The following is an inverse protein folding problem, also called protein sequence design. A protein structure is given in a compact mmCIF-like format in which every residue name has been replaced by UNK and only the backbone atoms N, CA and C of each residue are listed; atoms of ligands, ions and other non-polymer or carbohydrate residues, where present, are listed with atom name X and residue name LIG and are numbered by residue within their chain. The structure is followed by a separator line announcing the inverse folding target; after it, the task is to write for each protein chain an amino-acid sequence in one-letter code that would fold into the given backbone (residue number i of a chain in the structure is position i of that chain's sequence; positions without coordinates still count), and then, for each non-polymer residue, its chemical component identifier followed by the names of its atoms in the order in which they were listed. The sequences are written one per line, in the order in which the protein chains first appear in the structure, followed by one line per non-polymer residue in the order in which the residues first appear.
data_IF_374612519940
#
_entry.id   IF_374612519940
#
_cell.length_a   1.000
_cell.length_b   1.000
_cell.length_c   1.000
_cell.angle_alpha   90.00
_cell.angle_beta   90.00
_cell.angle_gamma   90.00
#
_symmetry.space_group_name_H-M   'P 1'
#
loop_
_entity.id
_entity.type
_entity.pdbx_description
1 polymer ?
#
# COMPACT_ATOMS: atom_id res chain seq x y z
N UNK A 1 7.29 -18.34 17.60
CA UNK A 1 6.10 -17.95 17.54
C UNK A 1 6.14 -16.65 18.98
N UNK A 2 7.25 -16.97 20.17
CA UNK A 2 7.42 -15.98 20.55
C UNK A 2 7.64 -14.41 19.98
N UNK A 3 8.38 -14.75 19.48
CA UNK A 3 9.00 -13.12 18.57
C UNK A 3 7.56 -12.76 17.95
N UNK A 4 6.80 -13.56 17.25
CA UNK A 4 5.47 -12.96 16.64
C UNK A 4 4.39 -12.22 17.74
N UNK A 5 4.22 -12.68 18.85
CA UNK A 5 3.49 -12.43 19.98
C UNK A 5 4.11 -11.28 20.69
N UNK A 6 5.64 -11.26 20.44
CA UNK A 6 6.04 -9.86 20.97
C UNK A 6 5.98 -8.78 20.11
N UNK A 7 6.18 -9.41 18.85
CA UNK A 7 5.46 -8.76 17.59
C UNK A 7 4.36 -7.76 17.99
N UNK A 8 3.27 -8.75 17.71
CA UNK A 8 1.91 -7.68 17.53
C UNK A 8 1.30 -6.93 19.01
N UNK A 9 1.97 -7.69 20.00
CA UNK A 9 2.44 -6.51 21.43
C UNK A 9 2.87 -5.26 21.17
N UNK A 10 3.82 -5.66 20.59
CA UNK A 10 4.73 -3.76 20.12
C UNK A 10 4.14 -3.46 19.00
N UNK A 11 3.44 -3.66 17.99
CA UNK A 11 2.53 -2.79 16.96
C UNK A 11 1.20 -2.37 17.37
N UNK A 12 0.28 -3.60 18.67
CA UNK A 12 -0.56 -2.81 19.37
C UNK A 12 0.10 -1.31 20.38
N UNK A 13 0.98 -1.69 20.81
CA UNK A 13 1.76 -0.57 21.43
C UNK A 13 1.81 1.07 21.27
N UNK A 14 2.26 0.79 19.62
CA UNK A 14 2.83 1.53 18.85
C UNK A 14 1.45 2.53 18.52
N UNK A 15 0.62 1.71 18.06
CA UNK A 15 -0.64 2.24 18.00
C UNK A 15 -1.74 2.63 19.28
N UNK A 16 -1.54 2.71 20.08
CA UNK A 16 -1.81 3.12 21.38
C UNK A 16 -0.90 4.80 21.82
N UNK A 17 -0.25 4.59 21.67
CA UNK A 17 1.29 6.11 22.11
C UNK A 17 0.88 6.61 20.29
N UNK A 18 1.05 6.62 19.27
CA UNK A 18 1.19 7.15 18.03
C UNK A 18 -0.28 7.57 17.23
N UNK A 19 -0.52 8.59 16.91
CA UNK A 19 -1.30 9.02 15.90
C UNK A 19 -1.34 7.54 14.37
N UNK A 20 -2.22 7.19 14.27
CA UNK A 20 -2.31 6.12 12.53
C UNK A 20 -1.65 6.86 11.61
N UNK A 21 -1.48 8.10 11.48
CA UNK A 21 -0.44 8.63 10.15
C UNK A 21 0.85 8.31 10.12
N UNK A 22 1.42 8.14 11.69
CA UNK A 22 3.08 8.01 11.92
C UNK A 22 3.13 6.26 11.94
N UNK A 23 2.12 5.66 12.15
CA UNK A 23 2.10 4.27 12.16
C UNK A 23 2.42 3.40 10.62
N UNK A 24 1.22 4.09 10.09
CA UNK A 24 1.84 3.59 8.53
C UNK A 24 3.30 3.66 7.64
N UNK A 25 3.88 4.88 7.70
CA UNK A 25 4.96 4.46 7.37
C UNK A 25 6.16 3.87 8.03
N UNK A 26 5.90 3.45 9.64
CA UNK A 26 6.47 2.40 10.33
C UNK A 26 6.73 1.01 9.73
N UNK A 27 5.12 0.46 8.73
CA UNK A 27 5.25 -0.68 8.14
C UNK A 27 5.82 -0.37 6.83
N UNK A 28 5.91 0.77 6.06
CA UNK A 28 7.14 0.93 4.94
C UNK A 28 8.56 0.32 5.43
N UNK A 29 8.94 0.82 6.46
CA UNK A 29 10.27 0.88 7.07
C UNK A 29 10.78 -0.70 7.10
N UNK A 30 9.43 -1.78 7.65
CA UNK A 30 9.63 -2.79 8.04
C UNK A 30 10.26 -3.52 6.48
N UNK A 31 9.10 -3.65 5.60
CA UNK A 31 9.50 -3.82 4.42
C UNK A 31 11.71 -3.96 4.00
N UNK A 32 11.68 -2.41 4.31
CA UNK A 32 13.23 -2.43 3.69
C UNK A 32 13.83 -2.57 4.79
N UNK A 33 14.13 -3.02 5.78
CA UNK A 33 14.43 -3.73 6.94
C UNK A 33 14.88 -5.58 6.96
N UNK A 34 13.10 -5.57 6.53
CA UNK A 34 13.23 -7.00 6.21
C UNK A 34 14.38 -7.28 4.45
N UNK A 35 14.20 -6.38 3.44
CA UNK A 35 15.09 -6.47 2.64
C UNK A 35 16.56 -6.83 2.62
N UNK A 36 17.01 -5.67 3.48
CA UNK A 36 18.28 -5.73 4.15
C UNK A 36 18.55 -6.50 4.86
N UNK A 37 17.83 -7.12 5.58
CA UNK A 37 18.25 -8.41 6.71
C UNK A 37 18.55 -9.57 5.70
N UNK A 38 17.52 -9.81 4.61
CA UNK A 38 17.70 -11.50 3.58
C UNK A 38 18.93 -11.25 2.77
N UNK A 39 19.25 -9.60 2.67
CA UNK A 39 20.65 -9.17 1.53
C UNK A 39 21.83 -9.95 2.52
N UNK A 40 21.97 -9.67 3.63
CA UNK A 40 22.84 -9.62 4.50
C UNK A 40 22.67 -11.07 4.72
N UNK A 41 21.81 -11.80 5.63
CA UNK A 41 21.50 -12.78 6.49
C UNK A 41 21.55 -14.31 5.49
N UNK A 42 20.35 -13.81 4.50
CA UNK A 42 20.63 -14.86 3.26
C UNK A 42 21.57 -15.15 2.35
N UNK A 43 22.37 -13.61 1.92
CA UNK A 43 23.32 -13.54 0.67
C UNK A 43 22.56 -13.36 0.16
N UNK A 44 21.17 -13.36 -0.14
CA UNK A 44 20.77 -13.12 -1.89
C UNK A 44 20.71 -12.28 -2.65
N UNK A 45 21.41 -11.98 -3.83
CA UNK A 45 21.49 -10.99 -4.54
C UNK A 45 20.48 -10.36 -4.52
N UNK A 46 20.09 -8.87 -4.32
CA UNK A 46 18.64 -8.38 -4.33
C UNK A 46 18.29 -7.89 -5.70
N UNK A 47 17.40 -8.81 -6.41
CA UNK A 47 17.34 -7.96 -7.89
C UNK A 47 16.69 -6.86 -8.32
N UNK A 48 17.25 -5.91 -9.36
CA UNK A 48 16.92 -5.06 -9.85
C UNK A 48 14.96 -4.71 -9.36
N UNK A 49 14.96 -5.48 -9.36
CA UNK A 49 13.09 -5.46 -8.61
C UNK A 49 12.92 -5.80 -7.56
N UNK A 50 14.00 -6.17 -6.64
CA UNK A 50 13.71 -5.69 -5.09
C UNK A 50 13.93 -3.83 -4.80
N UNK A 51 15.27 -3.95 -5.54
CA UNK A 51 15.68 -2.82 -5.49
C UNK A 51 14.37 -1.72 -5.89
N UNK A 52 13.82 -1.51 -6.66
CA UNK A 52 12.78 -0.87 -7.58
C UNK A 52 11.51 -1.15 -6.43
N UNK A 53 11.02 -2.05 -5.88
CA UNK A 53 10.47 -2.28 -5.07
C UNK A 53 10.64 -1.47 -3.28
N UNK A 54 11.95 -1.27 -3.56
CA UNK A 54 12.33 -0.71 -2.16
C UNK A 54 12.32 1.04 -2.24
N UNK A 55 12.55 1.69 -3.49
CA UNK A 55 12.72 2.68 -3.74
C UNK A 55 11.10 3.13 -4.10
N UNK A 56 10.32 2.64 -4.29
CA UNK A 56 8.48 2.96 -4.62
C UNK A 56 8.35 2.95 -2.98
N UNK A 57 8.82 1.42 -2.18
CA UNK A 57 7.79 2.00 -1.26
C UNK A 57 8.86 3.34 0.01
N UNK A 58 9.72 3.81 -0.53
CA UNK A 58 9.72 5.00 -0.18
C UNK A 58 9.30 6.02 -0.34
N UNK A 59 9.39 6.09 -1.39
CA UNK A 59 9.19 7.19 -2.21
C UNK A 59 7.09 7.30 -1.94
N UNK A 60 6.61 6.24 -2.13
CA UNK A 60 4.81 6.04 -1.64
C UNK A 60 4.98 6.46 -0.19
N UNK A 61 5.52 6.22 0.82
CA UNK A 61 5.57 6.17 2.25
C UNK A 61 5.99 7.84 2.88
N UNK A 62 6.67 8.30 2.29
CA UNK A 62 7.27 9.87 1.79
C UNK A 62 5.95 10.81 1.42
N UNK A 63 5.22 10.51 0.21
CA UNK A 63 4.25 11.13 -0.59
C UNK A 63 3.35 10.78 0.96
N UNK A 64 2.46 10.06 1.28
CA UNK A 64 1.66 9.55 2.06
C UNK A 64 1.72 10.59 2.78
N UNK A 65 3.04 11.02 4.29
CA UNK A 65 3.67 11.51 5.43
C UNK A 65 3.29 12.83 4.81
N UNK A 66 3.70 13.10 3.83
CA UNK A 66 4.07 14.70 2.79
C UNK A 66 2.66 15.23 2.97
N UNK A 67 2.02 13.91 1.94
CA UNK A 67 0.33 15.06 1.64
C UNK A 67 -0.60 14.04 2.47
N UNK A 68 -0.50 13.80 3.81
CA UNK A 68 -1.35 13.82 4.73
C UNK A 68 -1.69 14.85 5.23
N UNK A 69 -3.47 15.53 5.05
CA UNK A 69 -3.95 16.41 5.37
C UNK A 69 -4.03 15.99 7.52
N UNK A 70 -3.48 17.09 7.89
CA UNK A 70 -4.30 17.19 9.35
C UNK A 70 -5.30 16.70 9.68
N UNK A 71 -5.21 15.46 10.38
CA UNK A 71 -6.38 15.01 11.15
C UNK A 71 -7.36 15.59 11.53
N UNK A 72 -8.41 16.03 10.59
CA UNK A 72 -9.52 17.06 10.98
C UNK A 72 -10.46 15.74 11.63
N UNK A 73 -10.71 15.53 12.58
CA UNK A 73 -11.41 14.69 13.51
C UNK A 73 -13.08 14.96 12.72
N UNK A 74 -13.45 14.12 11.83
CA UNK A 74 -14.23 13.49 10.92
C UNK A 74 -15.77 13.94 11.70
N UNK A 75 -16.49 15.12 11.45
CA UNK A 75 -17.36 15.42 11.91
C UNK A 75 -18.41 15.17 10.91
N UNK A 76 -18.43 14.24 10.02
CA UNK A 76 -19.46 14.17 8.97
C UNK A 76 -19.52 12.59 8.70
N UNK A 77 -19.69 11.54 8.52
CA UNK A 77 -19.79 10.26 7.64
C UNK A 77 -20.55 10.76 6.28
N UNK A 78 -21.83 11.66 6.55
CA UNK A 78 -22.17 11.84 5.32
C UNK A 78 -21.61 12.56 4.44
N UNK A 79 -20.72 13.48 4.55
CA UNK A 79 -20.09 14.42 3.55
C UNK A 79 -18.59 13.46 2.46
N UNK A 80 -18.75 12.44 2.97
CA UNK A 80 -17.72 11.76 2.56
C UNK A 80 -18.58 10.43 1.46
N UNK A 81 -19.93 10.35 1.76
CA UNK A 81 -21.21 9.98 0.90
C UNK A 81 -21.35 11.07 0.23
N UNK A 82 -22.14 11.92 0.11
CA UNK A 82 -22.11 12.81 -0.79
C UNK A 82 -21.06 12.97 -2.12
N UNK A 83 -19.63 13.13 -1.85
CA UNK A 83 -18.49 13.25 -2.23
C UNK A 83 -18.14 11.79 -3.10
N UNK A 84 -18.22 10.83 -2.34
CA UNK A 84 -18.38 9.32 -3.09
C UNK A 84 -19.50 9.37 -3.81
N UNK A 85 -20.59 9.75 -4.26
CA UNK A 85 -21.76 9.79 -4.92
C UNK A 85 -21.63 10.44 -6.05
N UNK A 86 -20.47 11.81 -6.35
CA UNK A 86 -20.43 12.18 -7.30
C UNK A 86 -20.16 11.78 -8.12
N UNK A 87 -20.49 11.87 -9.61
CA UNK A 87 -20.53 11.07 -10.93
C UNK A 87 -19.08 11.00 -11.36
N UNK A 88 -18.05 11.86 -10.93
CA UNK A 88 -16.89 11.75 -11.64
C UNK A 88 -16.04 10.89 -10.78
N UNK A 89 -16.80 10.60 -9.52
CA UNK A 89 -15.53 9.67 -8.83
C UNK A 89 -16.45 8.37 -8.99
N UNK A 90 -17.68 7.87 -9.06
CA UNK A 90 -18.56 7.25 -9.73
C UNK A 90 -17.77 6.48 -11.12
N UNK A 91 -17.59 7.12 -12.14
CA UNK A 91 -17.03 6.61 -13.28
C UNK A 91 -15.59 6.18 -12.91
N UNK A 92 -14.52 6.83 -12.02
CA UNK A 92 -13.19 6.75 -12.01
C UNK A 92 -13.45 5.45 -11.25
N UNK A 93 -14.24 4.90 -10.12
CA UNK A 93 -14.48 4.03 -9.77
C UNK A 93 -14.48 3.22 -10.52
N UNK A 94 -15.18 3.12 -11.68
CA UNK A 94 -15.77 1.60 -12.44
C UNK A 94 -14.67 1.89 -13.51
N UNK A 95 -14.18 2.46 -14.17
CA UNK A 95 -13.16 2.83 -14.71
C UNK A 95 -11.79 1.60 -14.04
N UNK A 96 -11.61 1.85 -13.56
CA UNK A 96 -10.44 1.52 -12.43
C UNK A 96 -10.82 -0.08 -12.00
N UNK A 97 -11.97 -0.14 -11.61
CA UNK A 97 -12.48 -1.76 -11.39
C UNK A 97 -12.43 -2.44 -12.63
N UNK A 98 -12.63 -1.59 -13.88
CA UNK A 98 -13.08 -2.77 -15.18
C UNK A 98 -11.61 -2.99 -15.64
N UNK A 99 -10.63 -1.80 -15.87
CA UNK A 99 -9.04 -1.92 -15.36
C UNK A 99 -8.50 -2.93 -14.97
N UNK A 100 -9.04 -3.02 -13.64
CA UNK A 100 -8.03 -4.22 -12.71
C UNK A 100 -8.85 -5.72 -12.97
N UNK A 101 -10.17 -5.81 -13.77
CA UNK A 101 -10.61 -6.94 -13.92
C UNK A 101 -9.89 -7.39 -15.30
N UNK A 102 -10.21 -6.62 -16.03
CA UNK A 102 -9.09 -6.90 -17.48
C UNK A 102 -7.59 -7.57 -17.06
N UNK A 103 -7.12 -6.63 -16.57
CA UNK A 103 -5.48 -7.07 -15.91
C UNK A 103 -5.81 -8.47 -15.26
N UNK A 104 -6.51 -8.69 -14.17
CA UNK A 104 -6.60 -10.34 -13.38
C UNK A 104 -7.14 -11.07 -14.41
N UNK A 105 -7.99 -11.03 -15.02
CA UNK A 105 -8.74 -12.49 -16.10
C UNK A 105 -7.93 -12.63 -17.39
N UNK A 106 -7.49 -11.20 -18.36
CA UNK A 106 -6.75 -11.57 -19.38
C UNK A 106 -5.29 -11.50 -19.33
N UNK A 107 -4.83 -10.71 -18.65
CA UNK A 107 -2.84 -10.47 -18.61
C UNK A 107 -2.43 -11.16 -17.58
N UNK A 108 -2.89 -11.72 -16.30
CA UNK A 108 -2.39 -12.29 -15.30
C UNK A 108 -2.21 -14.09 -15.84
N UNK A 109 -3.69 -14.54 -16.57
CA UNK A 109 -3.00 -15.78 -17.12
C UNK A 109 -1.96 -15.85 -18.36
N UNK A 110 -1.65 -14.87 -18.92
CA UNK A 110 -0.94 -14.50 -20.33
C UNK A 110 0.26 -14.33 -19.71
N UNK A 111 0.82 -13.38 -18.70
CA UNK A 111 1.79 -12.90 -18.95
C UNK A 111 2.54 -12.44 -16.84
N UNK A 112 1.59 -13.38 -16.37
CA UNK A 112 1.61 -13.31 -14.61
C UNK A 112 2.95 -14.11 -14.07
N UNK A 113 3.48 -15.22 -14.86
CA UNK A 113 4.79 -15.48 -14.39
C UNK A 113 5.87 -14.95 -14.87
N UNK A 114 6.15 -14.07 -15.78
CA UNK A 114 6.74 -13.96 -16.57
C UNK A 114 7.14 -12.24 -16.06
N UNK A 115 6.07 -11.51 -16.26
CA UNK A 115 6.55 -10.04 -15.47
C UNK A 115 5.71 -9.70 -15.07
N UNK A 116 6.14 -9.58 -13.59
CA UNK A 116 5.94 -8.63 -12.09
C UNK A 116 4.58 -7.66 -12.48
N UNK A 117 5.68 -6.69 -13.12
CA UNK A 117 4.66 -5.76 -13.54
C UNK A 117 3.09 -6.03 -13.54
N UNK A 118 2.32 -6.64 -14.17
CA UNK A 118 1.05 -6.62 -14.09
C UNK A 118 0.56 -6.96 -12.71
N UNK A 119 1.14 -7.25 -11.67
CA UNK A 119 0.60 -7.67 -10.47
C UNK A 119 1.01 -5.77 -9.93
N UNK A 120 2.24 -5.29 -9.83
CA UNK A 120 2.13 -4.49 -9.27
C UNK A 120 1.71 -3.51 -10.09
N UNK A 121 0.88 -3.07 -11.33
CA UNK A 121 -0.02 -2.46 -11.78
C UNK A 121 -1.70 -3.05 -11.08
N UNK A 122 -2.15 -4.09 -11.16
CA UNK A 122 -3.11 -4.44 -10.68
C UNK A 122 -3.43 -3.69 -8.82
N UNK A 123 -1.83 -4.18 -8.39
CA UNK A 123 -2.11 -3.22 -6.89
C UNK A 123 -2.31 -1.67 -6.78
N UNK A 124 -1.59 -0.97 -7.63
CA UNK A 124 -1.07 0.30 -7.71
C UNK A 124 -2.91 0.82 -8.08
N UNK A 125 -3.73 0.45 -9.37
CA UNK A 125 -4.67 0.69 -9.56
C UNK A 125 -5.84 0.28 -8.44
N UNK A 126 -5.82 -0.57 -7.27
CA UNK A 126 -6.41 -1.01 -6.36
C UNK A 126 -5.99 0.22 -5.36
N UNK A 127 -5.01 -0.21 -4.87
CA UNK A 127 -4.31 0.78 -3.84
C UNK A 127 -4.85 2.32 -4.57
N UNK A 128 -4.53 3.17 -5.31
CA UNK A 128 -5.24 4.49 -5.86
C UNK A 128 -6.81 4.58 -5.14
N UNK A 129 -7.69 4.00 -5.43
CA UNK A 129 -9.40 3.31 -5.32
C UNK A 129 -8.94 3.31 -3.42
N UNK A 130 -8.32 2.60 -2.91
CA UNK A 130 -8.04 2.75 -1.36
C UNK A 130 -8.33 3.58 -1.01
N UNK A 131 -7.25 5.33 -1.80
CA UNK A 131 -6.85 6.22 -1.02
C UNK A 131 -7.92 7.26 -1.20
N UNK A 132 -8.61 6.88 -2.18
CA UNK A 132 -9.34 8.16 -2.52
C UNK A 132 -10.80 7.79 -2.27
N UNK A 133 -11.19 6.59 -1.75
CA UNK A 133 -12.04 6.02 -1.06
C UNK A 133 -12.18 6.30 0.29
#
# INVERSE_FOLDING_TARGET
MITMIVGEIANFAAYAFAPAILVTPLGALSIIISAALAHIILRERLHIFGVLGCALCVVGSTTIVLHAPQERAIESVPEVWDLAMDPAFLFYAALVITATFILVFHFIPLYGQTHIMVYIGVCSLVGSLSVLL
#
